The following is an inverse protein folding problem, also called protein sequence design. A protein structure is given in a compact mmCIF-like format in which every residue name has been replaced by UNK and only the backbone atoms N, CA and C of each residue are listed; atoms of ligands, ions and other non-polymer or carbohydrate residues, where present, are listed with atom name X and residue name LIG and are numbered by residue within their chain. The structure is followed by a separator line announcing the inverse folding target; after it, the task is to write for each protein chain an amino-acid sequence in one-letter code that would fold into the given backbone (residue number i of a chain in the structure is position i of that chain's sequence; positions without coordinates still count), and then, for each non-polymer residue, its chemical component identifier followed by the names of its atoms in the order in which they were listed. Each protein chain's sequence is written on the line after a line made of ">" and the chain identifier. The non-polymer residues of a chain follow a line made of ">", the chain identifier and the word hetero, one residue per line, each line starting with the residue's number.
data_IF_567201977260
#
_entry.id   IF_567201977260
#
_cell.length_a   1.000
_cell.length_b   1.000
_cell.length_c   1.000
_cell.angle_alpha   90.00
_cell.angle_beta   90.00
_cell.angle_gamma   90.00
#
_symmetry.space_group_name_H-M   'P 1'
#
loop_
_entity.id
_entity.type
_entity.pdbx_description
1 polymer ?
#
# COMPACT_ATOMS: atom_id res chain seq x y z
N UNK A 1 -9.05 -23.45 12.53
CA UNK A 1 -8.12 -22.90 11.36
C UNK A 1 -9.32 -22.36 10.83
N UNK A 2 -9.98 -21.80 10.66
CA UNK A 2 -11.32 -21.05 10.16
C UNK A 2 -11.75 -19.51 10.87
N UNK A 3 -11.71 -19.27 12.25
CA UNK A 3 -11.55 -18.10 12.44
C UNK A 3 -10.81 -16.95 12.42
N UNK A 4 -9.37 -17.03 12.53
CA UNK A 4 -7.91 -16.32 12.38
C UNK A 4 -7.78 -15.98 10.44
N UNK A 5 -8.78 -16.57 9.67
CA UNK A 5 -8.41 -16.69 8.51
C UNK A 5 -9.53 -16.07 8.16
N UNK A 6 -10.61 -15.57 8.81
CA UNK A 6 -11.63 -14.79 8.61
C UNK A 6 -11.64 -13.49 8.69
N UNK A 7 -10.88 -13.37 10.01
CA UNK A 7 -10.45 -12.18 10.61
C UNK A 7 -9.49 -11.04 9.77
N UNK A 8 -8.66 -12.34 9.38
CA UNK A 8 -7.60 -11.65 7.83
C UNK A 8 -8.25 -10.88 6.70
N UNK A 9 -9.17 -12.17 6.17
CA UNK A 9 -9.58 -11.32 4.92
C UNK A 9 -10.67 -10.61 4.94
N UNK A 10 -11.31 -10.36 6.71
CA UNK A 10 -12.36 -9.06 6.65
C UNK A 10 -11.17 -7.80 7.08
N UNK A 11 -10.55 -7.69 7.97
CA UNK A 11 -9.18 -6.75 7.62
C UNK A 11 -8.40 -6.82 6.63
N UNK A 12 -8.16 -7.23 5.64
CA UNK A 12 -7.79 -7.00 4.20
C UNK A 12 -8.68 -6.25 3.60
N UNK A 13 -10.25 -6.55 3.86
CA UNK A 13 -11.30 -5.89 2.80
C UNK A 13 -11.05 -4.77 3.40
N UNK A 14 -11.18 -4.17 4.92
CA UNK A 14 -10.93 -3.25 5.42
C UNK A 14 -10.00 -2.03 4.58
N UNK A 15 -8.41 -3.16 4.60
CA UNK A 15 -7.33 -2.37 4.91
C UNK A 15 -6.98 -1.90 3.06
N UNK A 16 -7.96 -2.52 2.29
CA UNK A 16 -7.62 -2.32 0.64
C UNK A 16 -8.87 -1.23 0.49
N UNK A 17 -10.40 -0.84 0.92
CA UNK A 17 -10.85 0.40 0.99
C UNK A 17 -9.95 1.16 1.53
N UNK A 18 -9.41 1.79 2.35
CA UNK A 18 -8.83 2.56 3.12
C UNK A 18 -8.00 3.24 2.09
N UNK A 19 -6.88 2.21 1.76
CA UNK A 19 -5.85 2.42 0.13
C UNK A 19 -6.52 3.27 -0.88
N UNK A 20 -7.57 2.61 -1.39
CA UNK A 20 -8.05 3.23 -2.44
C UNK A 20 -8.60 4.73 -2.02
N UNK A 21 -9.67 4.83 -1.05
CA UNK A 21 -9.55 6.43 -0.59
C UNK A 21 -8.29 6.91 -0.80
N UNK A 22 -7.43 6.20 0.41
CA UNK A 22 -5.81 6.88 0.04
C UNK A 22 -5.46 7.48 -0.88
N UNK A 23 -5.35 6.92 -1.94
CA UNK A 23 -4.90 6.62 -3.07
C UNK A 23 -5.46 8.07 -4.01
N UNK A 24 -6.86 7.99 -4.02
CA UNK A 24 -7.86 9.08 -4.56
C UNK A 24 -7.36 10.30 -3.95
N UNK A 25 -7.29 10.75 -2.77
CA UNK A 25 -6.95 11.37 -1.78
C UNK A 25 -5.89 12.12 -2.64
N UNK A 26 -4.55 11.37 -2.76
CA UNK A 26 -3.05 11.83 -3.04
C UNK A 26 -3.25 12.24 -4.28
N UNK A 27 -3.90 11.41 -5.54
CA UNK A 27 -4.16 11.33 -7.04
C UNK A 27 -4.81 13.12 -6.95
N UNK A 28 -6.29 13.38 -6.10
CA UNK A 28 -6.82 14.59 -6.36
C UNK A 28 -6.06 15.72 -5.42
N UNK A 29 -5.45 15.49 -5.01
CA UNK A 29 -4.27 16.54 -4.21
C UNK A 29 -3.24 17.00 -5.62
N UNK A 30 -2.54 16.12 -6.01
CA UNK A 30 -1.71 16.25 -6.64
C UNK A 30 -2.90 16.95 -8.03
N UNK A 31 -3.73 16.48 -8.42
CA UNK A 31 -4.23 17.66 -9.35
C UNK A 31 -4.61 19.20 -8.90
N UNK A 32 -4.63 18.86 -7.76
CA UNK A 32 -4.79 20.40 -7.51
C UNK A 32 -3.87 21.36 -6.95
N UNK A 33 -3.10 20.55 -6.51
CA UNK A 33 -1.58 21.31 -6.20
C UNK A 33 -0.36 21.40 -6.96
N UNK A 34 -0.23 20.08 -7.85
CA UNK A 34 0.77 19.88 -8.82
C UNK A 34 1.74 19.71 -8.03
N UNK A 35 1.60 19.63 -6.50
CA UNK A 35 3.12 18.94 -6.25
C UNK A 35 3.62 17.80 -5.99
N UNK A 36 4.56 17.70 -6.44
CA UNK A 36 5.59 16.25 -6.95
C UNK A 36 5.53 15.16 -6.02
N UNK A 37 5.43 15.69 -4.55
CA UNK A 37 4.88 14.49 -3.46
C UNK A 37 3.92 14.01 -3.08
N UNK A 38 2.93 14.70 -3.58
CA UNK A 38 2.01 13.88 -4.06
C UNK A 38 1.91 12.53 -4.65
N UNK A 39 1.97 12.91 -6.01
CA UNK A 39 2.55 12.02 -6.69
C UNK A 39 3.42 10.67 -6.31
N UNK A 40 5.04 11.23 -5.42
CA UNK A 40 5.40 9.97 -5.14
C UNK A 40 4.41 9.82 -3.64
N UNK A 41 3.83 10.21 -2.86
CA UNK A 41 2.50 8.89 -1.76
C UNK A 41 1.64 8.77 -2.95
N UNK A 42 0.75 8.91 -3.75
CA UNK A 42 0.39 8.02 -5.06
C UNK A 42 1.26 6.99 -5.18
N UNK A 43 2.38 6.60 -6.14
CA UNK A 43 3.58 5.53 -6.37
C UNK A 43 3.33 4.89 -4.87
N UNK A 44 3.78 5.46 -3.75
CA UNK A 44 4.16 4.52 -2.82
C UNK A 44 2.78 3.76 -1.89
N UNK A 45 1.41 4.19 -2.28
CA UNK A 45 0.55 3.92 -2.19
C UNK A 45 -0.15 2.47 -2.92
N UNK A 46 0.19 3.10 -4.01
CA UNK A 46 0.34 1.91 -5.48
C UNK A 46 1.20 0.45 -5.06
N UNK A 47 2.34 0.52 -4.48
CA UNK A 47 3.09 -0.38 -4.59
C UNK A 47 2.73 -0.98 -2.94
N UNK A 48 1.71 -0.64 -1.77
CA UNK A 48 1.73 -1.18 -0.53
C UNK A 48 0.85 -1.89 -1.07
N UNK A 49 -0.36 -1.20 -1.90
CA UNK A 49 -1.59 -2.33 -2.52
C UNK A 49 -0.86 -3.47 -3.45
N UNK A 50 -0.11 -3.30 -4.52
CA UNK A 50 0.51 -4.63 -4.95
C UNK A 50 1.12 -5.52 -4.30
N UNK A 51 2.11 -5.01 -2.98
CA UNK A 51 2.39 -5.73 -1.62
C UNK A 51 1.29 -6.85 -1.07
N UNK A 52 0.16 -5.84 -0.74
CA UNK A 52 -0.47 -6.45 0.24
C UNK A 52 -1.58 -7.33 -0.45
N UNK A 53 -2.20 -7.10 -1.63
CA UNK A 53 -2.23 -7.98 -2.44
C UNK A 53 -1.90 -9.57 -2.73
N UNK A 54 -0.79 -9.06 -3.08
CA UNK A 54 0.42 -10.35 -3.41
C UNK A 54 0.63 -11.54 -1.80
N UNK A 55 0.46 -10.93 -0.57
CA UNK A 55 0.58 -11.65 0.17
C UNK A 55 -0.82 -12.29 1.12
N UNK A 56 -2.11 -11.44 0.20
CA UNK A 56 -3.45 -11.97 1.11
C UNK A 56 -3.87 -13.07 0.23
N UNK A 57 -3.20 -12.98 -1.45
CA UNK A 57 -3.69 -14.03 -2.37
C UNK A 57 -4.00 -15.88 -1.47
N UNK A 58 -3.24 -16.37 -1.00
CA UNK A 58 -3.05 -17.32 -0.41
C UNK A 58 -4.44 -17.60 0.58
N UNK A 59 -5.03 -16.36 1.32
CA UNK A 59 -6.00 -16.54 2.09
C UNK A 59 -7.06 -16.56 1.63
N UNK A 60 -7.39 -16.53 0.28
CA UNK A 60 -8.64 -16.48 -0.43
C UNK A 60 -8.31 -17.29 -1.44
N UNK A 61 -7.16 -17.82 -2.43
CA UNK A 61 -7.37 -18.89 -3.14
C UNK A 61 -7.02 -20.09 -2.29
N UNK A 62 -6.88 -21.16 -3.16
CA UNK A 62 -6.09 -22.61 -2.56
C UNK A 62 -4.56 -22.53 -2.96
N UNK A 63 -3.72 -21.56 -2.77
CA UNK A 63 -2.47 -21.85 -3.32
C UNK A 63 -1.43 -22.72 -2.71
N UNK A 64 -0.80 -23.69 -3.65
CA UNK A 64 0.38 -24.36 -3.01
C UNK A 64 1.32 -23.50 -2.37
N UNK A 65 2.09 -23.63 -0.96
CA UNK A 65 3.13 -23.36 -0.42
C UNK A 65 4.11 -22.63 -1.01
N UNK A 66 4.84 -23.40 -1.79
CA UNK A 66 5.70 -23.24 -1.86
C UNK A 66 5.37 -21.99 -3.67
N UNK A 67 4.34 -21.74 -3.68
CA UNK A 67 3.92 -20.13 -4.73
C UNK A 67 3.34 -19.28 -3.41
N UNK A 68 3.07 -19.80 -2.47
CA UNK A 68 2.38 -18.61 -1.13
C UNK A 68 3.96 -17.79 -0.63
N UNK A 69 5.13 -18.69 -0.72
CA UNK A 69 6.05 -18.63 0.16
C UNK A 69 6.99 -17.92 -1.07
N UNK A 70 6.73 -17.77 -2.31
CA UNK A 70 7.21 -17.24 -3.70
C UNK A 70 6.60 -15.60 -3.65
N UNK A 71 5.12 -15.59 -3.16
CA UNK A 71 4.37 -14.74 -3.45
C UNK A 71 5.07 -13.65 -2.34
N UNK A 72 5.42 -13.99 -1.47
CA UNK A 72 5.62 -13.36 0.27
C UNK A 72 7.26 -12.93 -0.52
N UNK A 73 8.05 -13.34 -0.46
CA UNK A 73 9.67 -12.77 -1.07
C UNK A 73 9.00 -11.90 -2.11
N UNK A 74 8.36 -11.80 -3.15
CA UNK A 74 8.00 -10.83 -4.31
C UNK A 74 7.77 -9.83 -3.95
N UNK A 75 5.99 -10.02 -2.35
CA UNK A 75 5.95 -8.59 -1.55
C UNK A 75 6.89 -7.57 -1.12
N UNK A 76 7.30 -8.46 -0.23
CA UNK A 76 8.91 -8.00 0.16
C UNK A 76 9.77 -6.92 -0.48
N UNK A 77 9.61 -6.70 -1.59
CA UNK A 77 10.86 -5.57 -1.75
C UNK A 77 10.12 -4.34 -2.50
N UNK A 78 8.92 -4.92 -2.88
CA UNK A 78 7.96 -3.56 -3.10
C UNK A 78 7.28 -2.77 -1.84
N UNK A 79 6.77 -3.68 -0.69
CA UNK A 79 6.45 -3.08 0.83
C UNK A 79 7.59 -2.13 1.44
N UNK A 80 8.97 -2.73 1.47
CA UNK A 80 10.16 -1.54 1.29
C UNK A 80 9.94 -0.35 0.41
N UNK A 81 9.65 -0.62 -0.92
CA UNK A 81 9.97 0.84 -1.99
C UNK A 81 8.35 1.59 -1.60
N UNK A 82 7.25 0.91 -0.87
CA UNK A 82 6.08 1.45 -0.86
C UNK A 82 6.60 2.53 0.42
N UNK A 83 7.21 1.71 1.70
CA UNK A 83 7.78 2.46 2.82
C UNK A 83 8.79 3.38 2.50
N UNK A 84 9.63 3.25 1.61
CA UNK A 84 10.36 4.36 1.56
C UNK A 84 10.04 5.63 1.21
N UNK A 85 8.90 5.62 -0.36
CA UNK A 85 8.85 6.47 -1.11
C UNK A 85 7.79 7.36 -0.49
N UNK A 86 7.19 6.54 0.98
CA UNK A 86 6.19 6.63 1.53
C UNK A 86 6.21 7.73 2.65
N UNK A 87 7.32 7.54 3.25
CA UNK A 87 7.89 8.28 4.61
C UNK A 87 8.72 9.14 3.64
N UNK A 88 9.22 9.36 2.36
CA UNK A 88 10.24 10.35 1.77
C UNK A 88 8.98 11.59 1.08
N UNK A 89 7.96 11.10 0.50
CA UNK A 89 6.98 12.18 0.44
C UNK A 89 6.58 12.67 1.50
N UNK A 90 6.14 11.83 2.91
CA UNK A 90 5.74 12.31 4.35
C UNK A 90 6.79 13.92 4.39
N UNK A 91 8.13 13.11 4.53
CA UNK A 91 8.89 14.25 4.87
C UNK A 91 8.93 15.60 3.71
N UNK A 92 8.90 15.86 2.22
CA UNK A 92 8.58 16.71 1.81
C UNK A 92 7.72 17.22 2.02
N UNK A 93 6.69 16.87 2.18
CA UNK A 93 5.28 17.42 2.16
C UNK A 93 5.19 18.57 4.13
N UNK A 94 5.95 18.21 4.87
CA UNK A 94 6.49 18.28 6.37
C UNK A 94 7.15 19.93 6.02
N UNK A 95 8.57 19.86 5.29
CA UNK A 95 9.38 20.92 4.87
C UNK A 95 8.69 21.74 4.22
N UNK A 96 7.40 20.98 3.06
CA UNK A 96 6.75 22.49 2.47
C UNK A 96 5.87 22.97 3.10
N UNK A 97 5.02 22.75 4.23
CA UNK A 97 4.46 23.22 5.38
C UNK A 97 5.35 24.31 6.64
N UNK A 98 6.41 23.69 6.85
CA UNK A 98 7.41 24.50 7.84
C UNK A 98 7.84 25.77 7.05
N UNK A 99 8.24 25.41 5.84
CA UNK A 99 8.32 26.59 4.96
C UNK A 99 7.78 28.05 4.61
N UNK A 100 6.33 27.71 5.07
CA UNK A 100 5.15 28.75 5.20
C UNK A 100 5.04 29.20 6.24
#
# INVERSE_FOLDING_TARGET
>A
MNALVSAFQIEFLVTALCAFVILYMQARAYRKHRKQFFLTLAISTVFAIAAFFMRALPYFLHIPESQSIMLYWLSVPLAILATALGTWGSVQLFQAFDAK
#
